data_IF_983488466866
#
_entry.id   IF_983488466866
#
_cell.length_a   1.000
_cell.length_b   1.000
_cell.length_c   1.000
_cell.angle_alpha   90.00
_cell.angle_beta   90.00
_cell.angle_gamma   90.00
#
_symmetry.space_group_name_H-M   'P 1'
#
loop_
_entity.id
_entity.type
_entity.pdbx_description
1 polymer ?
#
# COMPACT_ATOMS: atom_id res chain seq x y z
N UNK A 1 -2.43 19.76 10.90
CA UNK A 1 -2.62 21.18 10.33
C UNK A 1 -2.48 21.39 12.13
N UNK A 2 -3.33 20.84 12.63
CA UNK A 2 -3.47 21.53 14.23
C UNK A 2 -2.66 21.66 15.16
N UNK A 3 -1.80 20.22 15.02
CA UNK A 3 -0.65 20.65 15.74
C UNK A 3 0.41 21.46 14.89
N UNK A 4 0.91 21.57 13.64
CA UNK A 4 1.69 22.68 13.45
C UNK A 4 1.14 24.19 13.73
N UNK A 5 -0.65 24.89 14.22
CA UNK A 5 -0.93 25.54 14.19
C UNK A 5 -0.40 25.87 16.15
N UNK A 6 -0.65 24.78 16.51
CA UNK A 6 -0.11 24.65 18.20
C UNK A 6 1.63 25.05 17.99
N UNK A 7 2.17 24.41 18.01
CA UNK A 7 3.39 24.20 17.41
C UNK A 7 4.29 25.77 16.94
N UNK A 8 3.25 26.30 16.01
CA UNK A 8 3.60 27.49 15.56
C UNK A 8 3.55 29.23 16.74
N UNK A 9 2.31 28.34 17.67
CA UNK A 9 1.90 29.53 18.46
C UNK A 9 2.99 30.31 19.52
N UNK A 10 4.24 30.77 19.48
CA UNK A 10 5.18 31.60 20.04
C UNK A 10 4.75 32.45 21.71
N UNK A 11 4.10 32.49 21.42
CA UNK A 11 2.87 33.49 22.55
C UNK A 11 2.87 32.17 23.48
N UNK A 12 2.43 30.58 23.69
CA UNK A 12 1.97 29.87 24.35
C UNK A 12 3.47 28.94 24.67
N UNK A 13 4.05 28.77 23.45
CA UNK A 13 5.56 27.87 24.25
C UNK A 13 4.99 26.54 24.27
N UNK A 14 3.92 26.02 23.39
CA UNK A 14 2.97 24.47 23.47
C UNK A 14 4.52 23.48 22.88
N UNK A 15 4.26 22.41 24.09
CA UNK A 15 5.58 21.57 23.60
C UNK A 15 3.83 20.32 23.09
N UNK A 16 4.12 19.93 21.75
CA UNK A 16 3.41 19.58 21.16
C UNK A 16 3.68 17.98 20.58
N UNK A 17 2.98 17.01 20.81
CA UNK A 17 3.29 15.58 21.03
C UNK A 17 1.68 14.85 20.44
N UNK A 18 2.38 14.63 19.03
CA UNK A 18 1.88 13.67 18.04
C UNK A 18 1.94 12.00 18.48
N UNK A 19 0.37 11.18 18.67
CA UNK A 19 0.62 10.09 18.37
C UNK A 19 -0.26 9.83 17.76
N UNK A 20 0.59 8.34 16.65
CA UNK A 20 0.32 7.59 15.71
C UNK A 20 0.34 6.38 16.27
N UNK A 21 -0.81 5.58 15.76
CA UNK A 21 -1.16 4.11 16.44
C UNK A 21 -0.45 2.92 15.43
N UNK A 22 -0.07 3.68 13.86
CA UNK A 22 0.70 3.15 13.13
C UNK A 22 2.02 4.15 12.71
N UNK A 23 2.53 3.39 12.18
CA UNK A 23 4.34 3.92 11.73
C UNK A 23 4.14 5.19 10.46
N UNK A 24 3.43 4.98 9.97
CA UNK A 24 3.17 5.81 8.74
C UNK A 24 1.70 6.39 9.06
N UNK A 25 1.84 7.56 8.56
CA UNK A 25 0.60 8.74 8.15
C UNK A 25 -0.40 8.51 7.09
N UNK A 26 -0.49 7.33 6.66
CA UNK A 26 -1.24 7.13 5.57
C UNK A 26 -2.10 7.18 4.56
N UNK A 27 -3.03 8.22 5.32
CA UNK A 27 -4.45 8.66 5.13
C UNK A 27 -4.03 10.11 5.32
N UNK A 28 -3.19 10.75 5.69
CA UNK A 28 -2.72 12.18 6.00
C UNK A 28 -2.45 12.83 4.37
N UNK A 29 -3.01 14.31 3.85
CA UNK A 29 -2.35 14.86 2.70
C UNK A 29 -1.15 14.87 2.69
N UNK A 30 -0.54 14.61 0.84
CA UNK A 30 0.88 14.39 1.42
C UNK A 30 1.64 16.05 1.13
N UNK A 31 1.11 16.89 1.35
CA UNK A 31 1.45 18.43 1.89
C UNK A 31 1.65 18.48 3.38
N UNK A 32 0.66 17.74 4.06
CA UNK A 32 0.80 17.90 5.22
C UNK A 32 1.74 16.75 6.07
N UNK A 33 1.61 16.08 5.90
CA UNK A 33 2.95 14.65 5.78
C UNK A 33 4.17 15.70 5.65
N UNK A 34 4.80 16.32 4.73
CA UNK A 34 5.53 17.05 4.66
C UNK A 34 5.87 17.81 5.55
N UNK A 35 4.79 18.81 5.84
CA UNK A 35 5.22 19.94 6.86
C UNK A 35 5.32 19.30 8.18
N UNK A 36 4.91 18.69 8.76
CA UNK A 36 5.08 17.26 9.84
C UNK A 36 6.30 16.90 9.90
N UNK A 37 7.31 16.51 8.94
CA UNK A 37 8.23 15.50 8.70
C UNK A 37 9.18 16.87 9.22
N UNK A 38 9.13 17.98 8.17
CA UNK A 38 9.79 19.20 8.64
C UNK A 38 9.73 19.76 10.06
N UNK A 39 8.81 19.95 10.29
CA UNK A 39 8.37 19.67 11.75
C UNK A 39 9.08 19.06 13.06
N UNK A 40 9.55 18.00 12.69
CA UNK A 40 9.74 16.98 13.37
C UNK A 40 10.94 17.15 13.11
N UNK A 41 12.01 17.48 11.76
CA UNK A 41 13.23 17.44 12.17
C UNK A 41 13.88 18.76 12.18
N UNK A 42 13.23 19.78 12.86
CA UNK A 42 13.66 20.96 13.10
C UNK A 42 13.06 21.17 14.48
N UNK A 43 12.47 19.88 15.41
CA UNK A 43 12.13 19.58 16.66
C UNK A 43 10.90 20.39 17.36
N UNK A 44 10.00 21.16 16.17
CA UNK A 44 9.10 21.63 16.71
C UNK A 44 7.98 20.80 17.38
N UNK A 45 7.95 19.44 16.47
CA UNK A 45 7.38 18.88 17.33
C UNK A 45 7.48 17.05 17.40
N UNK A 46 6.99 16.63 18.22
CA UNK A 46 7.31 15.41 18.71
C UNK A 46 5.96 13.87 18.18
N UNK A 47 7.04 13.35 17.28
CA UNK A 47 5.90 12.41 16.93
C UNK A 47 6.23 10.99 17.17
N UNK A 48 5.47 10.06 17.73
CA UNK A 48 5.16 8.82 18.23
C UNK A 48 4.66 8.21 18.04
N UNK A 49 5.12 7.50 16.63
CA UNK A 49 4.92 6.44 15.75
C UNK A 49 4.29 5.00 16.71
N UNK A 50 3.28 4.05 16.43
CA UNK A 50 3.23 2.67 16.92
C UNK A 50 2.84 2.90 18.21
N UNK A 51 2.24 4.27 18.52
CA UNK A 51 2.18 4.48 20.13
C UNK A 51 0.11 4.62 20.15
N UNK A 52 -0.04 4.00 21.35
CA UNK A 52 -1.46 4.53 21.67
C UNK A 52 -2.06 5.26 23.04
N UNK A 53 -2.91 5.96 23.39
CA UNK A 53 -3.08 6.50 24.76
C UNK A 53 -3.60 4.95 25.62
N UNK A 54 -3.46 4.87 26.88
CA UNK A 54 -3.69 3.62 27.59
C UNK A 54 -4.27 4.14 28.72
N UNK A 55 -4.06 5.14 29.05
CA UNK A 55 -4.60 5.83 30.49
C UNK A 55 -4.68 7.52 30.77
N UNK A 56 -5.32 8.05 31.41
CA UNK A 56 -5.10 9.54 31.47
C UNK A 56 -5.43 9.75 32.67
N UNK A 57 -4.44 10.54 33.30
CA UNK A 57 -3.74 10.64 34.60
C UNK A 57 -3.61 12.37 34.81
N UNK A 58 -3.69 12.43 36.16
CA UNK A 58 -3.73 14.04 36.42
C UNK A 58 -2.56 14.64 36.19
N UNK A 59 -2.15 15.79 34.72
CA UNK A 59 -1.26 16.46 34.54
C UNK A 59 -0.43 15.04 33.34
N UNK A 60 -0.49 13.87 33.20
CA UNK A 60 0.04 12.83 32.59
C UNK A 60 -1.04 12.19 31.77
N UNK A 61 -0.01 11.14 30.40
CA UNK A 61 -0.56 10.58 29.83
C UNK A 61 0.06 9.23 29.85
N UNK A 62 -0.38 8.08 30.26
CA UNK A 62 0.11 6.81 30.05
C UNK A 62 -0.06 6.46 28.57
N UNK A 63 1.03 5.95 27.88
CA UNK A 63 1.32 5.78 26.26
C UNK A 63 1.73 3.89 26.35
N UNK A 64 1.26 3.17 25.40
CA UNK A 64 1.22 1.64 25.39
C UNK A 64 2.47 2.07 24.17
N UNK A 65 3.54 2.25 23.63
CA UNK A 65 4.53 1.77 22.77
C UNK A 65 4.70 0.57 22.88
N UNK A 66 5.50 -0.01 21.44
CA UNK A 66 6.69 -0.39 20.65
C UNK A 66 6.90 -1.33 21.88
N UNK A 67 7.92 -0.38 22.88
CA UNK A 67 8.64 -1.34 23.84
C UNK A 67 8.41 -1.34 25.38
N UNK A 68 7.13 -0.88 25.56
CA UNK A 68 6.01 -0.94 26.99
C UNK A 68 5.53 0.05 26.87
N UNK A 69 5.21 0.09 28.29
CA UNK A 69 4.57 1.17 28.78
C UNK A 69 5.31 2.62 29.17
N UNK A 70 4.78 3.99 28.73
CA UNK A 70 5.42 5.08 28.86
C UNK A 70 4.73 6.17 29.51
N UNK A 71 5.14 7.13 30.40
CA UNK A 71 4.21 7.77 31.00
C UNK A 71 4.95 9.29 30.56
N UNK A 72 4.33 10.17 30.09
CA UNK A 72 4.46 12.00 29.87
C UNK A 72 3.61 12.51 30.32
N UNK A 73 4.50 13.89 30.28
CA UNK A 73 3.61 15.61 30.93
C UNK A 73 2.34 15.64 30.06
N UNK A 74 1.15 15.77 30.04
CA UNK A 74 0.20 15.95 29.57
C UNK A 74 -1.06 16.97 29.77
N UNK A 75 -0.90 18.24 29.65
CA UNK A 75 -2.12 19.12 29.96
C UNK A 75 -3.34 19.40 29.55
N UNK A 76 -3.43 18.76 27.90
CA UNK A 76 -3.54 19.12 27.30
C UNK A 76 -3.56 17.93 25.86
N UNK A 77 -5.32 17.24 25.55
CA UNK A 77 -5.09 15.91 25.00
C UNK A 77 -6.11 16.65 23.68
N UNK A 78 -5.92 16.69 22.17
CA UNK A 78 -7.03 16.64 21.18
C UNK A 78 -6.81 15.53 20.23
N UNK A 79 -8.38 14.66 20.35
CA UNK A 79 -8.49 13.65 20.00
C UNK A 79 -8.74 13.92 18.57
N UNK A 80 -7.95 13.55 17.71
CA UNK A 80 -8.69 13.38 15.90
C UNK A 80 -8.19 12.47 15.55
N UNK A 81 -9.24 11.13 16.61
CA UNK A 81 -9.56 9.74 15.86
C UNK A 81 -10.23 9.09 14.64
N UNK A 82 -10.55 10.58 13.97
CA UNK A 82 -11.37 9.97 12.73
C UNK A 82 -12.99 9.65 13.12
N UNK A 83 -14.04 9.96 12.08
CA UNK A 83 -15.41 9.43 11.62
C UNK A 83 -15.22 8.19 11.39
N UNK A 84 -16.25 7.41 11.96
CA UNK A 84 -16.75 5.91 10.88
C UNK A 84 -18.62 6.98 10.32
N UNK A 85 -18.41 6.61 9.00
CA UNK A 85 -19.89 6.73 8.48
C UNK A 85 -21.09 6.17 9.27
N UNK A 86 -22.27 6.56 9.74
CA UNK A 86 -22.88 5.92 10.20
C UNK A 86 -23.86 5.16 9.24
N UNK A 87 -22.93 3.58 8.90
CA UNK A 87 -23.38 2.73 8.11
C UNK A 87 -24.91 2.22 8.58
N UNK A 88 -24.51 1.64 9.53
CA UNK A 88 -26.14 1.01 10.06
C UNK A 88 -27.69 1.87 10.20
N UNK A 89 -27.34 3.12 10.27
CA UNK A 89 -28.24 3.89 9.55
C UNK A 89 -28.69 3.80 8.39
N UNK A 90 -27.71 3.49 7.26
CA UNK A 90 -28.42 4.12 5.57
C UNK A 90 -28.58 2.43 5.63
N UNK A 91 -27.59 1.51 6.14
CA UNK A 91 -28.60 -0.32 6.19
C UNK A 91 -30.01 -0.10 6.74
N UNK A 92 -30.38 0.60 7.39
CA UNK A 92 -31.72 0.50 8.33
C UNK A 92 -32.69 0.82 7.77
N UNK A 93 -32.03 2.02 6.47
CA UNK A 93 -33.11 2.51 5.38
C UNK A 93 -33.14 1.14 3.79
N UNK A 94 -32.56 0.01 4.24
CA UNK A 94 -32.75 -0.82 3.21
C UNK A 94 -31.60 -0.73 1.94
N UNK A 95 -31.05 0.10 2.06
CA UNK A 95 -29.40 0.56 1.10
C UNK A 95 -28.82 -0.51 1.62
N UNK A 96 -28.61 -0.84 0.04
CA UNK A 96 -27.48 -1.82 -0.19
C UNK A 96 -25.94 -0.99 -0.45
N UNK A 97 -24.59 -1.92 0.22
CA UNK A 97 -23.42 -1.40 0.57
C UNK A 97 -22.90 -2.78 -0.83
N UNK A 98 -21.84 -1.90 -1.20
CA UNK A 98 -20.94 -2.81 -2.24
C UNK A 98 -19.90 -4.11 -2.00
N UNK A 99 -20.14 -4.44 -0.45
CA UNK A 99 -19.72 -5.29 0.12
C UNK A 99 -19.90 -5.39 1.96
N UNK A 100 -20.13 -6.38 2.38
CA UNK A 100 -20.08 -6.48 3.75
C UNK A 100 -19.24 -6.26 4.54
N UNK A 101 -18.05 -5.73 4.61
CA UNK A 101 -17.13 -4.82 5.02
C UNK A 101 -17.53 -3.38 5.63
N UNK A 102 -17.13 -3.38 6.74
CA UNK A 102 -17.29 -2.18 7.36
C UNK A 102 -16.90 -1.32 6.79
N UNK A 103 -15.60 -0.87 5.75
CA UNK A 103 -15.33 0.35 4.73
C UNK A 103 -15.88 0.62 3.55
N UNK A 104 -16.88 -0.32 3.38
CA UNK A 104 -17.93 -0.47 2.05
C UNK A 104 -18.53 0.61 1.97
N UNK A 105 -19.17 0.90 0.73
CA UNK A 105 -19.76 2.40 0.46
C UNK A 105 -21.40 1.69 0.30
N UNK A 106 -22.36 2.66 0.16
CA UNK A 106 -23.44 2.02 -0.95
C UNK A 106 -23.43 2.18 -2.27
N UNK A 107 -23.88 1.31 -2.81
CA UNK A 107 -24.26 1.11 -4.34
C UNK A 107 -25.10 2.34 -5.06
N UNK A 108 -24.26 3.22 -5.59
CA UNK A 108 -24.81 4.40 -6.17
C UNK A 108 -24.62 4.55 -7.66
N UNK A 109 -25.34 5.35 -7.82
CA UNK A 109 -25.95 5.35 -9.67
C UNK A 109 -24.97 6.93 -9.96
N UNK A 110 -24.20 7.54 -11.31
CA UNK A 110 -23.55 8.40 -11.25
C UNK A 110 -24.48 10.05 -10.77
N UNK A 111 -25.74 9.58 -10.79
CA UNK A 111 -26.77 10.54 -9.93
C UNK A 111 -26.17 10.57 -8.58
N UNK A 112 -25.55 10.06 -7.99
CA UNK A 112 -25.93 9.63 -6.22
C UNK A 112 -26.91 8.93 -5.57
N UNK A 113 -27.76 8.50 -6.47
CA UNK A 113 -29.31 7.68 -6.00
C UNK A 113 -28.66 6.16 -5.46
N UNK A 114 -29.13 5.94 -5.02
CA UNK A 114 -29.09 4.56 -3.94
C UNK A 114 -29.76 3.49 -4.78
N UNK A 115 -29.77 2.40 -4.32
CA UNK A 115 -30.53 1.39 -4.48
C UNK A 115 -32.03 1.72 -3.92
N UNK A 116 -32.37 2.08 -3.30
CA UNK A 116 -34.10 2.73 -2.99
C UNK A 116 -34.10 4.35 -3.96
N UNK A 117 -34.71 4.09 -4.95
CA UNK A 117 -35.26 5.27 -5.50
C UNK A 117 -35.43 6.33 -4.75
N UNK A 118 -35.97 7.69 -4.95
CA UNK A 118 -35.36 9.25 -4.53
C UNK A 118 -34.80 9.27 -3.55
N UNK A 119 -33.78 8.33 -3.30
CA UNK A 119 -32.51 8.72 -1.72
C UNK A 119 -31.16 9.04 -2.23
N UNK A 120 -31.13 9.99 -2.55
CA UNK A 120 -29.11 10.30 -2.99
C UNK A 120 -28.56 10.08 -1.22
N UNK A 121 -27.05 9.68 -1.98
CA UNK A 121 -26.20 9.57 -0.49
C UNK A 121 -24.87 10.37 -1.10
N UNK A 122 -24.53 11.74 -0.69
CA UNK A 122 -23.54 12.10 -1.22
C UNK A 122 -22.20 11.87 0.20
N UNK A 123 -20.90 12.91 0.01
CA UNK A 123 -19.71 13.18 0.33
C UNK A 123 -19.22 11.99 1.18
N UNK A 124 -18.87 12.10 2.31
CA UNK A 124 -18.28 11.24 3.23
C UNK A 124 -18.71 9.48 3.36
N UNK A 125 -19.96 9.74 3.18
CA UNK A 125 -21.01 8.32 3.46
C UNK A 125 -20.85 7.96 1.71
N UNK A 126 -20.54 8.37 0.64
CA UNK A 126 -20.40 8.28 -0.86
C UNK A 126 -18.99 8.02 -0.76
N UNK A 127 -17.94 7.81 -0.22
CA UNK A 127 -16.63 7.56 -0.25
C UNK A 127 -15.63 9.35 -0.31
N UNK A 128 -16.21 10.41 -0.46
CA UNK A 128 -15.41 11.57 -0.86
C UNK A 128 -15.88 12.38 0.70
N UNK A 129 -14.14 12.17 1.44
CA UNK A 129 -14.15 12.78 2.93
C UNK A 129 -14.05 13.85 2.44
N UNK A 130 -14.00 15.03 1.90
CA UNK A 130 -13.78 16.44 1.56
C UNK A 130 -14.99 17.30 1.35
N UNK A 131 -15.19 18.32 2.23
CA UNK A 131 -16.24 19.34 2.22
C UNK A 131 -16.63 19.58 0.73
N UNK A 132 -15.51 20.00 -0.03
CA UNK A 132 -15.56 20.33 -1.51
C UNK A 132 -16.02 19.41 -2.50
N UNK A 133 -15.82 18.16 -2.43
CA UNK A 133 -16.88 17.24 -2.71
C UNK A 133 -18.12 16.89 -2.61
N UNK A 134 -18.49 17.08 -0.93
CA UNK A 134 -19.84 17.57 -0.11
C UNK A 134 -20.80 18.33 -1.20
N UNK A 135 -19.71 19.62 -1.26
CA UNK A 135 -20.81 20.70 -1.82
C UNK A 135 -20.67 20.73 -3.43
N UNK A 136 -20.24 20.35 -4.07
CA UNK A 136 -20.08 20.35 -5.63
C UNK A 136 -21.46 18.78 -5.74
N UNK A 137 -21.57 17.43 -4.57
CA UNK A 137 -21.92 16.61 -5.38
C UNK A 137 -23.04 16.89 -4.92
N UNK A 138 -23.42 17.90 -3.60
CA UNK A 138 -24.66 18.66 -3.62
C UNK A 138 -25.48 19.53 -4.60
N UNK A 139 -24.67 20.06 -5.33
CA UNK A 139 -25.15 20.94 -6.11
C UNK A 139 -25.43 19.64 -7.87
N UNK A 140 -24.72 18.89 -7.65
CA UNK A 140 -24.44 17.98 -8.96
C UNK A 140 -26.37 16.88 -9.02
N UNK A 141 -26.17 16.87 -7.42
CA UNK A 141 -27.95 16.00 -7.17
C UNK A 141 -29.05 16.88 -7.64
N UNK A 142 -28.80 18.05 -6.94
CA UNK A 142 -29.89 19.06 -7.41
C UNK A 142 -29.91 19.51 -8.92
N UNK A 143 -28.62 19.50 -9.15
CA UNK A 143 -28.68 19.63 -10.94
C UNK A 143 -29.66 18.37 -11.87
N UNK A 144 -29.75 16.71 -11.38
CA UNK A 144 -30.11 15.58 -11.69
C UNK A 144 -31.47 15.83 -11.27
N UNK A 145 -31.77 16.25 -10.25
CA UNK A 145 -33.29 16.13 -9.88
C UNK A 145 -34.09 17.15 -10.36
N UNK A 146 -33.33 18.29 -10.77
CA UNK A 146 -33.84 19.25 -11.87
C UNK A 146 -33.77 18.76 -13.41
N UNK A 147 -33.69 17.79 -13.87
CA UNK A 147 -33.52 17.13 -15.26
C UNK A 147 -32.51 17.56 -15.74
N UNK A 148 -31.07 17.94 -15.28
CA UNK A 148 -30.21 18.20 -16.28
C UNK A 148 -29.03 17.15 -15.95
N UNK A 149 -29.44 15.94 -16.90
CA UNK A 149 -28.75 15.13 -17.05
C UNK A 149 -27.55 15.05 -17.92
N UNK A 150 -27.08 15.84 -18.67
CA UNK A 150 -25.94 16.56 -19.09
C UNK A 150 -24.61 17.06 -18.14
N UNK A 151 -25.03 17.12 -17.14
CA UNK A 151 -24.00 17.56 -16.17
C UNK A 151 -22.70 17.00 -15.96
N UNK A 152 -21.43 17.36 -16.08
CA UNK A 152 -20.19 16.75 -16.01
C UNK A 152 -19.61 16.85 -14.28
N UNK A 153 -19.50 15.34 -13.90
CA UNK A 153 -18.91 15.90 -12.90
C UNK A 153 -17.45 17.04 -12.78
N UNK A 154 -17.55 17.78 -11.54
CA UNK A 154 -16.61 19.06 -11.37
C UNK A 154 -14.83 18.78 -11.79
N UNK A 155 -15.00 17.15 -11.25
CA UNK A 155 -13.06 17.02 -11.39
C UNK A 155 -12.85 16.62 -12.73
N UNK A 156 -14.18 16.59 -14.01
CA UNK A 156 -13.92 16.25 -15.19
C UNK A 156 -12.96 17.37 -16.14
N UNK A 157 -13.17 18.47 -15.91
CA UNK A 157 -11.48 19.46 -16.33
C UNK A 157 -10.61 18.57 -15.94
N UNK A 158 -10.55 18.29 -14.64
CA UNK A 158 -8.90 18.38 -13.97
C UNK A 158 -8.34 17.13 -14.57
N UNK A 159 -9.01 15.76 -14.22
CA UNK A 159 -8.98 14.62 -15.03
C UNK A 159 -8.51 14.65 -16.50
N UNK A 160 -9.03 15.64 -17.56
CA UNK A 160 -8.82 15.75 -18.71
C UNK A 160 -7.90 16.57 -19.35
N UNK A 161 -7.34 17.02 -18.37
CA UNK A 161 -6.18 18.18 -18.38
C UNK A 161 -4.60 17.52 -18.23
N UNK A 162 -4.97 16.48 -17.22
CA UNK A 162 -4.04 15.04 -16.90
C UNK A 162 -3.88 14.03 -17.95
N UNK A 163 -5.07 13.71 -18.51
CA UNK A 163 -4.92 13.03 -19.73
C UNK A 163 -4.77 13.22 -20.53
N UNK A 164 -4.50 14.49 -20.64
CA UNK A 164 -4.26 15.78 -22.23
C UNK A 164 -2.91 14.70 -22.80
N UNK A 165 -2.38 14.08 -22.10
CA UNK A 165 -0.70 13.93 -22.74
C UNK A 165 -0.92 12.25 -23.21
N UNK A 166 -1.96 11.49 -22.90
CA UNK A 166 -2.35 9.98 -22.86
C UNK A 166 -2.85 9.76 -24.73
N UNK A 167 -2.44 9.17 -25.25
CA UNK A 167 -2.26 8.48 -26.79
C UNK A 167 -4.22 8.45 -27.27
N UNK A 168 -4.27 8.91 -28.02
CA UNK A 168 -5.71 9.12 -28.89
C UNK A 168 -6.03 9.93 -28.61
N UNK A 169 -6.41 11.02 -27.81
CA UNK A 169 -7.40 11.97 -27.40
C UNK A 169 -8.57 11.47 -27.08
N UNK A 170 -8.74 10.58 -25.79
CA UNK A 170 -9.90 9.64 -25.69
C UNK A 170 -10.79 10.46 -24.62
N UNK A 171 -11.88 10.52 -24.17
CA UNK A 171 -12.57 10.90 -23.00
C UNK A 171 -12.07 10.74 -21.73
N UNK A 172 -12.53 11.38 -20.61
CA UNK A 172 -12.39 10.72 -19.31
C UNK A 172 -12.70 9.70 -19.04
N UNK A 173 -13.93 9.03 -19.47
CA UNK A 173 -14.81 8.35 -19.15
C UNK A 173 -14.06 7.11 -19.92
N UNK A 174 -13.49 7.27 -20.97
CA UNK A 174 -12.92 5.95 -21.46
C UNK A 174 -11.38 5.62 -21.01
N UNK A 175 -10.74 6.84 -20.13
CA UNK A 175 -9.97 6.14 -19.68
C UNK A 175 -9.90 5.58 -18.32
N UNK A 176 -11.00 6.37 -17.61
CA UNK A 176 -11.75 5.44 -16.47
C UNK A 176 -11.75 3.98 -17.04
N UNK A 177 -12.70 3.72 -17.95
CA UNK A 177 -12.63 2.75 -17.63
C UNK A 177 -11.36 1.70 -18.45
N UNK A 178 -10.93 2.09 -19.09
CA UNK A 178 -9.05 1.91 -19.36
C UNK A 178 -8.60 1.19 -17.78
N UNK A 179 -9.00 1.90 -17.05
CA UNK A 179 -7.93 2.08 -15.81
C UNK A 179 -8.39 0.97 -15.03
N UNK A 180 -10.07 1.37 -14.88
CA UNK A 180 -10.47 0.32 -14.19
C UNK A 180 -10.62 -1.20 -14.64
N UNK A 181 -10.62 -1.64 -15.83
CA UNK A 181 -10.39 -2.88 -16.48
C UNK A 181 -8.97 -3.27 -16.61
N UNK A 182 -7.58 -2.55 -16.56
CA UNK A 182 -6.52 -2.92 -17.37
C UNK A 182 -5.86 -3.31 -15.65
N UNK A 183 -5.83 -2.34 -15.07
CA UNK A 183 -5.21 -2.31 -13.57
C UNK A 183 -5.53 -2.65 -12.30
N UNK A 184 -4.91 -3.88 -12.61
CA UNK A 184 -5.72 -5.08 -11.20
C UNK A 184 -5.48 -4.65 -10.31
N UNK A 185 -5.06 -3.50 -9.40
CA UNK A 185 -5.23 -3.30 -8.55
C UNK A 185 -5.81 -1.80 -8.12
N UNK A 186 -7.06 -1.88 -9.16
CA UNK A 186 -8.16 -1.05 -9.31
C UNK A 186 -8.91 -1.90 -9.34
N UNK A 187 -9.03 -2.99 -9.49
CA UNK A 187 -10.23 -3.60 -10.06
C UNK A 187 -11.25 -3.91 -9.16
N UNK A 188 -11.16 -3.46 -7.74
CA UNK A 188 -12.35 -3.37 -7.04
C UNK A 188 -12.81 -1.95 -6.70
N UNK A 189 -12.22 -1.05 -7.25
CA UNK A 189 -12.75 0.48 -6.99
C UNK A 189 -13.55 0.79 -7.99
N UNK A 190 -15.15 1.53 -7.46
CA UNK A 190 -16.27 2.50 -7.86
C UNK A 190 -15.29 3.50 -8.51
N UNK A 191 -16.17 3.82 -10.21
CA UNK A 191 -15.48 4.93 -11.03
C UNK A 191 -15.22 5.87 -10.09
N UNK A 192 -16.17 6.19 -8.99
CA UNK A 192 -15.89 7.46 -8.08
C UNK A 192 -14.38 7.27 -7.34
N UNK A 193 -14.14 6.53 -6.68
CA UNK A 193 -13.21 5.97 -5.86
C UNK A 193 -11.88 6.02 -6.69
N UNK A 194 -11.73 5.54 -8.28
CA UNK A 194 -11.02 5.58 -9.10
C UNK A 194 -10.54 6.71 -9.63
N UNK A 195 -11.97 7.90 -9.99
CA UNK A 195 -11.61 9.40 -9.95
C UNK A 195 -11.08 10.14 -8.75
N UNK A 196 -11.15 9.90 -7.74
CA UNK A 196 -10.75 10.54 -6.27
C UNK A 196 -8.99 10.29 -6.31
N UNK A 197 -8.60 8.58 -7.28
CA UNK A 197 -7.22 8.34 -6.66
C UNK A 197 -6.20 8.89 -7.65
N UNK A 198 -7.01 8.91 -8.97
CA UNK A 198 -6.54 9.84 -10.08
C UNK A 198 -6.22 10.95 -9.88
N UNK A 199 -7.05 12.18 -9.29
CA UNK A 199 -6.71 13.60 -9.08
C UNK A 199 -5.73 13.70 -7.96
N UNK A 200 -5.21 12.48 -7.21
CA UNK A 200 -3.22 12.31 -6.52
C UNK A 200 -2.87 11.56 -7.37
N UNK A 201 -2.78 11.60 -8.57
CA UNK A 201 -1.82 10.44 -9.39
C UNK A 201 -1.42 11.32 -10.35
N UNK A 202 -0.16 10.98 -10.96
CA UNK A 202 -0.33 11.67 -12.32
C UNK A 202 0.03 10.14 -13.70
N UNK A 203 -0.60 10.75 -14.71
CA UNK A 203 -0.60 9.82 -15.73
C UNK A 203 0.29 9.89 -16.94
N UNK A 204 1.00 8.81 -17.40
CA UNK A 204 2.32 9.55 -17.95
C UNK A 204 2.26 8.17 -19.10
N UNK A 205 2.46 8.57 -20.46
CA UNK A 205 2.91 8.05 -21.67
C UNK A 205 4.32 7.91 -22.01
N UNK A 206 4.63 6.74 -22.46
CA UNK A 206 6.22 6.57 -23.08
C UNK A 206 6.38 5.88 -24.31
N UNK A 207 7.37 6.29 -25.00
CA UNK A 207 7.92 5.41 -26.46
C UNK A 207 8.77 4.40 -25.91
N UNK A 208 8.48 3.45 -26.74
CA UNK A 208 9.88 2.53 -26.72
C UNK A 208 10.86 2.55 -26.78
N UNK A 209 11.48 2.36 -25.50
CA UNK A 209 13.17 2.74 -25.14
C UNK A 209 12.97 3.92 -24.24
N UNK A 210 11.96 4.66 -23.68
CA UNK A 210 11.70 5.75 -22.76
C UNK A 210 12.37 4.77 -21.34
N UNK A 211 13.10 5.70 -20.39
CA UNK A 211 13.30 5.89 -19.20
C UNK A 211 12.51 5.82 -18.40
N UNK A 212 11.64 5.21 -17.78
CA UNK A 212 10.87 5.43 -16.51
C UNK A 212 11.27 5.95 -15.51
N UNK A 213 12.45 5.20 -14.76
CA UNK A 213 13.18 5.82 -13.39
C UNK A 213 14.41 5.15 -13.78
N UNK A 214 15.36 5.30 -13.22
CA UNK A 214 16.76 4.70 -12.73
C UNK A 214 16.90 3.99 -11.45
N UNK A 215 18.12 3.13 -11.49
CA UNK A 215 18.89 2.52 -11.03
C UNK A 215 19.20 3.61 -9.72
N UNK A 216 19.11 3.48 -8.41
CA UNK A 216 19.64 4.39 -7.60
C UNK A 216 18.66 5.86 -6.98
N UNK A 217 17.68 6.22 -8.21
CA UNK A 217 17.27 7.20 -7.81
C UNK A 217 16.02 7.15 -6.80
N UNK A 218 16.03 8.37 -6.08
CA UNK A 218 15.02 8.23 -4.69
C UNK A 218 13.55 8.27 -5.62
N UNK A 219 12.83 7.19 -4.60
CA UNK A 219 11.54 6.36 -5.06
C UNK A 219 10.67 6.35 -4.07
N UNK A 220 9.85 7.53 -4.73
CA UNK A 220 8.21 7.86 -3.13
C UNK A 220 7.09 7.53 -4.11
N UNK A 221 7.06 6.39 -5.26
CA UNK A 221 6.09 6.73 -5.78
C UNK A 221 6.06 5.00 -6.46
N UNK A 222 4.90 4.51 -6.70
CA UNK A 222 4.33 3.23 -7.37
C UNK A 222 4.09 3.32 -8.62
N UNK A 223 4.05 2.41 -10.14
CA UNK A 223 2.89 2.87 -10.96
C UNK A 223 2.48 1.43 -11.19
N UNK A 224 1.45 1.98 -12.32
CA UNK A 224 0.34 1.16 -12.56
C UNK A 224 0.29 0.80 -13.89
N UNK A 225 0.46 -0.37 -14.72
CA UNK A 225 0.89 -0.29 -16.78
C UNK A 225 -0.99 -0.41 -16.36
N UNK A 226 -1.43 0.58 -17.52
CA UNK A 226 -2.58 0.44 -17.97
C UNK A 226 -2.77 -0.02 -19.86
N UNK A 227 -1.58 0.41 -20.30
CA UNK A 227 -1.04 -0.38 -21.13
C UNK A 227 0.29 -0.77 -21.75
N UNK A 228 0.41 -1.14 -22.51
CA UNK A 228 1.84 -2.07 -23.21
C UNK A 228 2.69 -2.85 -22.00
N UNK A 229 3.78 -2.58 -21.95
CA UNK A 229 4.71 -3.09 -20.77
C UNK A 229 6.43 -2.46 -20.59
N UNK A 230 6.97 -2.52 -19.46
CA UNK A 230 8.19 -2.42 -19.18
C UNK A 230 9.26 -3.50 -19.17
N UNK A 231 10.50 -2.94 -19.54
CA UNK A 231 11.72 -3.76 -19.22
C UNK A 231 12.45 -3.23 -18.08
N UNK A 232 12.85 -4.20 -17.20
CA UNK A 232 13.52 -4.45 -16.15
C UNK A 232 14.93 -4.80 -15.90
N UNK A 233 15.78 -3.62 -15.97
CA UNK A 233 17.19 -3.86 -16.21
C UNK A 233 17.60 -4.22 -15.31
N UNK A 234 18.10 -6.40 -15.32
CA UNK A 234 18.51 -6.65 -13.99
C UNK A 234 19.91 -7.12 -14.13
N UNK A 235 20.90 -6.59 -15.26
CA UNK A 235 22.48 -6.90 -15.49
C UNK A 235 22.91 -5.29 -15.45
N UNK A 236 23.45 -4.76 -14.30
CA UNK A 236 24.04 -3.31 -14.65
C UNK A 236 25.03 -3.01 -15.81
N UNK A 237 25.83 -4.71 -15.54
CA UNK A 237 26.72 -4.78 -16.68
C UNK A 237 26.64 -4.94 -18.07
N UNK A 238 25.21 -5.39 -18.26
CA UNK A 238 24.50 -5.81 -19.69
C UNK A 238 23.38 -5.08 -19.83
N UNK A 239 22.73 -4.36 -20.17
CA UNK A 239 21.18 -3.30 -20.17
C UNK A 239 20.66 -4.49 -21.19
N UNK A 240 20.93 -5.36 -21.89
CA UNK A 240 20.19 -5.76 -22.32
C UNK A 240 19.69 -6.56 -22.22
N UNK A 241 20.10 -7.43 -20.60
CA UNK A 241 19.75 -8.33 -19.61
C UNK A 241 18.47 -7.78 -19.15
N UNK A 242 16.80 -8.58 -19.31
CA UNK A 242 15.71 -7.38 -19.20
C UNK A 242 14.84 -8.72 -18.40
N UNK A 243 13.95 -8.49 -18.13
CA UNK A 243 12.81 -9.19 -17.29
C UNK A 243 11.72 -8.30 -17.10
N UNK A 244 10.64 -8.77 -18.31
CA UNK A 244 9.32 -8.22 -18.79
C UNK A 244 8.43 -7.61 -17.76
N UNK A 245 8.22 -6.67 -17.15
CA UNK A 245 6.72 -6.60 -16.36
C UNK A 245 5.46 -5.84 -17.06
N UNK A 246 3.98 -7.42 -17.81
CA UNK A 246 2.99 -7.06 -18.06
C UNK A 246 2.13 -6.00 -17.83
N UNK A 247 1.35 -5.68 -19.30
CA UNK A 247 -0.21 -4.86 -18.65
C UNK A 247 -0.97 -5.52 -17.36
N UNK A 248 -1.33 -4.69 -16.58
CA UNK A 248 -2.31 -4.38 -15.45
C UNK A 248 -1.29 -4.70 -13.86
N UNK A 249 -0.31 -4.82 -14.25
CA UNK A 249 0.75 -5.05 -13.10
C UNK A 249 1.08 -4.00 -12.80
N UNK A 250 1.98 -3.83 -11.73
CA UNK A 250 2.77 -2.42 -10.61
C UNK A 250 4.29 -3.15 -10.72
N UNK A 251 4.78 -1.71 -10.60
CA UNK A 251 6.15 -1.96 -10.27
C UNK A 251 7.04 -1.03 -9.14
N UNK A 252 7.64 -0.56 -8.62
CA UNK A 252 8.41 0.06 -7.95
C UNK A 252 7.90 0.43 -6.49
N UNK A 253 7.15 -0.37 -6.62
CA UNK A 253 6.43 -1.08 -4.97
C UNK A 253 7.46 -0.75 -3.89
N UNK A 254 8.30 -1.57 -4.38
CA UNK A 254 9.66 -1.78 -3.49
C UNK A 254 10.29 -0.86 -2.94
N UNK A 255 10.59 0.43 -3.62
CA UNK A 255 11.08 1.77 -3.34
C UNK A 255 9.99 2.02 -1.84
N UNK A 256 9.00 2.38 -2.93
CA UNK A 256 7.67 2.74 -1.84
C UNK A 256 7.59 1.91 -0.35
N UNK A 257 7.57 0.88 -0.10
CA UNK A 257 7.16 0.05 0.50
C UNK A 257 8.56 0.17 1.36
N UNK A 258 9.44 0.17 1.14
CA UNK A 258 11.45 -0.07 2.14
C UNK A 258 11.52 1.01 2.39
N UNK A 259 10.80 1.76 1.43
CA UNK A 259 11.60 3.57 1.72
C UNK A 259 12.95 3.74 0.75
N UNK A 260 13.30 2.31 0.32
CA UNK A 260 14.67 2.41 -0.12
C UNK A 260 14.37 3.00 -1.32
N UNK A 261 15.74 3.37 -1.94
CA UNK A 261 16.49 3.77 -3.47
C UNK A 261 15.74 2.58 -4.55
N UNK A 262 15.27 3.43 -6.11
CA UNK A 262 15.02 2.32 -6.99
C UNK A 262 16.19 1.28 -7.08
N UNK A 263 15.84 0.08 -6.94
CA UNK A 263 16.64 -0.85 -7.20
C UNK A 263 17.38 -1.72 -8.84
N UNK A 264 15.78 -1.39 -9.65
CA UNK A 264 16.56 -1.21 -10.89
C UNK A 264 16.15 -0.30 -11.95
N UNK A 265 17.35 0.10 -13.00
CA UNK A 265 15.95 0.62 -14.16
C UNK A 265 14.89 0.19 -15.04
N UNK A 266 13.97 0.80 -15.42
CA UNK A 266 13.17 0.53 -15.73
C UNK A 266 12.64 1.23 -16.80
N UNK A 267 12.37 0.50 -18.67
CA UNK A 267 11.98 1.38 -19.64
C UNK A 267 10.94 0.87 -19.71
N UNK A 268 10.45 1.71 -20.91
CA UNK A 268 9.22 1.34 -21.57
C UNK A 268 9.88 0.26 -22.86
N UNK A 269 9.19 -0.76 -22.96
CA UNK A 269 9.23 -2.22 -23.81
C UNK A 269 8.79 -1.84 -24.99
N UNK A 270 7.21 -1.56 -24.70
CA UNK A 270 6.36 -0.95 -25.93
C UNK A 270 5.67 0.33 -25.74
N UNK A 271 4.84 1.09 -26.83
CA UNK A 271 4.04 2.12 -25.97
C UNK A 271 3.33 1.84 -24.58
N UNK A 272 3.86 2.75 -23.84
CA UNK A 272 3.42 2.44 -22.51
C UNK A 272 2.37 3.61 -22.13
N UNK A 273 1.44 3.46 -21.35
CA UNK A 273 0.62 4.01 -20.56
C UNK A 273 0.40 3.60 -19.10
N UNK A 274 1.26 4.08 -18.14
CA UNK A 274 1.43 3.91 -16.74
C UNK A 274 0.95 5.10 -15.76
N UNK A 275 -0.20 4.83 -14.88
CA UNK A 275 -0.17 5.84 -13.76
C UNK A 275 0.62 6.13 -12.47
N UNK A 276 0.96 6.73 -12.00
CA UNK A 276 2.17 6.65 -11.02
C UNK A 276 1.24 7.24 -10.07
N UNK A 277 1.31 6.38 -8.63
CA UNK A 277 0.79 6.80 -7.53
C UNK A 277 1.83 7.09 -6.98
N UNK A 278 1.45 8.34 -5.83
CA UNK A 278 2.46 9.11 -4.65
C UNK A 278 2.27 7.77 -4.07
N UNK A 279 3.16 7.70 -3.01
CA UNK A 279 3.44 6.81 -1.82
C UNK A 279 2.48 7.11 -1.16
N UNK A 280 1.70 8.54 -0.79
CA UNK A 280 0.57 8.82 -0.06
C UNK A 280 -0.65 7.92 -0.11
N UNK A 281 -0.63 7.77 -1.72
CA UNK A 281 -2.07 7.82 -2.34
C UNK A 281 -1.65 5.74 -2.78
N UNK A 282 -0.84 5.30 -2.98
CA UNK A 282 -0.37 3.80 -2.91
C UNK A 282 -1.22 3.23 -1.57
N UNK A 283 -0.23 3.61 -0.68
CA UNK A 283 -0.56 3.34 0.94
C UNK A 283 -1.97 3.40 1.47
N UNK A 284 -2.38 4.92 1.15
CA UNK A 284 -4.08 4.73 1.23
C UNK A 284 -4.74 3.64 0.49
N UNK A 285 -4.65 3.00 -1.12
CA UNK A 285 -5.27 2.25 -1.42
C UNK A 285 -5.38 0.89 -0.94
N UNK A 286 -3.95 0.73 -0.52
CA UNK A 286 -3.45 -0.99 0.00
C UNK A 286 -4.04 -1.35 1.29
N UNK A 287 -4.14 0.08 2.20
CA UNK A 287 -4.53 0.28 3.31
C UNK A 287 -6.52 0.53 3.65
N UNK A 288 -6.94 0.76 2.38
CA UNK A 288 -8.37 0.86 2.02
C UNK A 288 -9.07 -0.88 1.86
N UNK A 289 -8.61 -1.02 0.54
CA UNK A 289 -8.68 -2.19 -0.24
C UNK A 289 -8.39 -3.36 0.11
N UNK A 290 -9.10 -4.08 0.40
CA UNK A 290 -8.19 -5.33 0.87
C UNK A 290 -8.20 -6.74 -0.43
N UNK A 291 -8.79 -6.24 -1.59
CA UNK A 291 -8.36 -6.60 -2.70
C UNK A 291 -6.92 -6.20 -3.45
N UNK A 292 -6.86 -4.87 -3.34
CA UNK A 292 -5.30 -4.01 -3.46
C UNK A 292 -4.20 -4.17 -2.84
N UNK A 293 -4.30 -4.80 -1.55
CA UNK A 293 -3.79 -5.34 -0.66
C UNK A 293 -3.34 -6.89 -1.20
N UNK A 294 -3.71 -7.82 -1.65
CA UNK A 294 -3.90 -9.29 -1.79
C UNK A 294 -3.34 -9.03 -3.42
N UNK A 295 -3.57 -8.39 -4.40
CA UNK A 295 -2.95 -8.13 -5.59
C UNK A 295 -1.49 -7.97 -5.35
N UNK A 296 -0.92 -6.66 -4.65
CA UNK A 296 0.67 -6.17 -4.01
C UNK A 296 1.37 -7.08 -3.74
N UNK A 297 1.05 -8.09 -2.45
CA UNK A 297 0.83 -8.83 -1.97
C UNK A 297 1.35 -10.54 -3.22
N UNK A 298 0.65 -10.52 -3.87
CA UNK A 298 0.50 -11.77 -4.89
C UNK A 298 1.64 -10.90 -6.08
N UNK A 299 1.69 -10.08 -6.36
CA UNK A 299 2.74 -9.26 -7.03
C UNK A 299 4.21 -9.78 -6.46
N UNK A 300 4.32 -9.36 -5.03
CA UNK A 300 5.50 -9.43 -4.29
C UNK A 300 6.24 -10.84 -4.01
N UNK A 301 4.94 -11.95 -3.95
CA UNK A 301 5.49 -13.27 -4.01
C UNK A 301 5.51 -13.87 -5.63
N UNK A 302 4.70 -13.74 -6.03
CA UNK A 302 5.11 -13.67 -7.90
C UNK A 302 6.77 -13.48 -8.31
N UNK A 303 7.31 -11.90 -7.77
CA UNK A 303 8.71 -11.99 -7.85
C UNK A 303 9.81 -12.55 -7.32
N UNK A 304 9.57 -12.78 -6.18
CA UNK A 304 10.12 -13.61 -5.42
C UNK A 304 10.17 -15.24 -5.96
N UNK A 305 9.47 -16.00 -6.44
CA UNK A 305 9.52 -16.78 -6.67
C UNK A 305 10.23 -16.75 -8.07
N UNK A 306 10.16 -15.85 -8.86
CA UNK A 306 10.97 -15.96 -10.05
C UNK A 306 12.32 -15.89 -9.74
N UNK A 307 12.43 -14.67 -8.87
CA UNK A 307 13.98 -14.57 -8.41
C UNK A 307 14.79 -15.37 -7.92
N UNK A 308 14.11 -16.41 -7.09
CA UNK A 308 14.46 -17.73 -6.19
C UNK A 308 14.65 -19.07 -7.59
N UNK A 309 13.79 -18.75 -8.54
CA UNK A 309 13.52 -20.10 -9.56
C UNK A 309 14.05 -19.80 -10.86
N UNK A 310 13.95 -18.71 -11.16
CA UNK A 310 14.27 -18.13 -12.33
C UNK A 310 12.88 -17.93 -13.39
N UNK A 311 12.31 -16.89 -14.08
CA UNK A 311 11.62 -16.64 -15.47
C UNK A 311 10.66 -18.11 -16.05
N UNK A 312 10.99 -19.27 -15.58
CA UNK A 312 10.83 -20.27 -15.81
C UNK A 312 9.05 -20.67 -15.53
N UNK A 313 8.93 -19.98 -13.84
CA UNK A 313 7.39 -20.12 -13.17
C UNK A 313 6.38 -19.21 -13.98
N UNK A 314 4.66 -19.57 -14.52
CA UNK A 314 4.08 -18.63 -14.80
C UNK A 314 3.49 -18.60 -13.52
N UNK A 315 2.57 -17.56 -14.10
CA UNK A 315 1.32 -17.25 -12.90
C UNK A 315 0.82 -18.11 -12.04
N UNK A 316 0.38 -18.62 -12.90
CA UNK A 316 -1.01 -19.75 -12.73
C UNK A 316 -0.23 -21.25 -12.18
N UNK A 317 1.20 -20.76 -12.12
CA UNK A 317 2.13 -22.11 -11.49
C UNK A 317 2.05 -21.50 -9.67
N UNK A 318 2.23 -20.24 -9.38
CA UNK A 318 2.53 -19.68 -8.31
C UNK A 318 0.90 -19.53 -7.98
N UNK A 319 0.15 -19.20 -8.38
CA UNK A 319 -1.31 -18.96 -7.95
C UNK A 319 -1.90 -19.47 -6.66
N UNK A 320 -1.73 -20.61 -6.60
CA UNK A 320 -2.01 -22.20 -5.29
C UNK A 320 -1.11 -21.36 -3.97
N UNK A 321 0.01 -21.23 -4.36
CA UNK A 321 0.76 -20.49 -2.92
C UNK A 321 0.87 -19.32 -2.77
N UNK A 322 0.25 -18.30 -3.55
CA UNK A 322 -0.56 -17.06 -3.45
C UNK A 322 -1.54 -17.16 -2.64
N UNK A 323 -2.37 -17.73 -2.68
CA UNK A 323 -3.98 -17.75 -2.40
C UNK A 323 -3.52 -18.69 -0.56
N UNK A 324 -2.54 -18.98 -0.40
CA UNK A 324 -2.20 -19.97 1.07
C UNK A 324 -1.53 -18.83 1.72
N UNK A 325 -0.55 -17.65 0.93
CA UNK A 325 -0.20 -16.84 1.65
C UNK A 325 -0.48 -16.18 3.22
N UNK A 326 0.03 -16.05 3.87
CA UNK A 326 -0.63 -14.71 4.81
C UNK A 326 0.58 -13.56 5.27
N UNK A 327 -0.02 -12.60 5.58
CA UNK A 327 0.65 -11.60 6.31
C UNK A 327 0.56 -11.48 7.75
N UNK A 328 1.61 -11.63 8.37
CA UNK A 328 1.94 -11.70 9.68
C UNK A 328 2.74 -9.97 10.33
N UNK A 329 2.54 -9.65 11.63
CA UNK A 329 3.23 -8.70 12.07
C UNK A 329 4.14 -9.41 13.10
N UNK A 330 5.22 -9.48 13.06
CA UNK A 330 6.41 -9.84 13.87
C UNK A 330 7.44 -9.12 14.79
N UNK A 331 7.21 -8.51 16.12
CA UNK A 331 7.71 -8.07 16.97
C UNK A 331 8.97 -8.20 16.81
N UNK A 332 10.09 -7.43 17.73
CA UNK A 332 11.37 -6.77 17.80
C UNK A 332 11.56 -7.94 18.40
N UNK A 333 12.46 -8.87 18.25
CA UNK A 333 12.98 -10.10 18.97
C UNK A 333 12.33 -10.84 18.99
N UNK A 334 10.70 -11.31 18.37
CA UNK A 334 10.32 -12.37 18.17
C UNK A 334 10.77 -13.22 17.34
N UNK A 335 11.10 -14.54 17.42
CA UNK A 335 11.75 -15.72 16.55
C UNK A 335 10.94 -16.19 15.93
N UNK A 336 11.25 -16.07 13.99
CA UNK A 336 10.21 -16.02 13.74
C UNK A 336 10.41 -17.73 13.00
N UNK A 337 11.54 -18.20 13.01
CA UNK A 337 11.91 -19.75 12.50
C UNK A 337 13.38 -19.88 13.32
N UNK A 338 13.49 -21.44 14.16
CA UNK A 338 14.14 -21.56 14.87
C UNK A 338 15.37 -22.69 14.64
N UNK A 339 16.20 -22.31 15.15
CA UNK A 339 17.39 -23.52 14.47
C UNK A 339 17.11 -24.99 15.15
N UNK A 340 17.18 -26.00 13.76
CA UNK A 340 16.81 -27.34 14.55
C UNK A 340 14.81 -27.53 14.59
N UNK A 341 14.04 -26.45 14.35
CA UNK A 341 13.16 -27.01 14.22
C UNK A 341 12.67 -27.66 12.63
N UNK A 342 11.69 -28.56 12.61
CA UNK A 342 10.91 -29.42 11.20
C UNK A 342 10.02 -28.46 10.81
N UNK A 343 9.89 -27.81 11.05
CA UNK A 343 8.74 -26.48 10.25
C UNK A 343 9.52 -26.43 8.36
N UNK A 344 8.44 -26.33 7.50
CA UNK A 344 9.12 -25.91 6.14
C UNK A 344 8.22 -24.53 5.99
N UNK A 345 7.63 -23.75 6.17
CA UNK A 345 7.51 -22.02 6.30
C UNK A 345 8.64 -21.55 5.38
N UNK A 346 8.43 -20.43 4.30
CA UNK A 346 8.75 -19.87 3.98
C UNK A 346 8.07 -18.44 3.95
N UNK A 347 9.43 -17.60 4.23
CA UNK A 347 8.64 -15.82 4.91
C UNK A 347 9.71 -15.05 4.16
N UNK A 348 8.76 -13.77 3.29
CA UNK A 348 8.93 -12.95 2.68
C UNK A 348 9.16 -11.79 3.28
N UNK A 349 10.38 -10.89 4.00
CA UNK A 349 10.12 -9.96 4.44
C UNK A 349 9.76 -8.36 3.92
N UNK A 350 8.26 -8.20 3.71
CA UNK A 350 7.75 -7.61 3.09
C UNK A 350 8.26 -5.55 3.65
N UNK A 351 8.11 -6.00 4.83
CA UNK A 351 8.71 -4.13 5.64
C UNK A 351 9.59 -5.18 6.84
N UNK A 352 10.45 -4.06 7.38
CA UNK A 352 11.18 -4.46 8.54
C UNK A 352 12.93 -5.12 8.22
N UNK A 353 13.20 -5.90 8.95
CA UNK A 353 14.52 -6.72 9.05
C UNK A 353 14.84 -7.65 10.00
N UNK A 354 15.39 -8.83 9.22
CA UNK A 354 15.52 -10.35 10.39
C UNK A 354 16.82 -10.18 10.75
N UNK A 355 17.63 -10.71 11.92
CA UNK A 355 18.68 -11.36 12.03
C UNK A 355 18.88 -12.39 12.16
N UNK A 356 19.57 -13.59 10.93
CA UNK A 356 19.90 -14.60 11.13
C UNK A 356 21.38 -14.84 12.16
N UNK A 357 20.64 -16.24 13.15
CA UNK A 357 21.71 -16.27 14.21
C UNK A 357 22.07 -17.79 13.76
N UNK A 358 23.04 -18.49 13.99
CA UNK A 358 23.24 -19.87 13.70
C UNK A 358 24.11 -20.42 15.87
N UNK A 359 23.95 -21.35 16.15
CA UNK A 359 24.44 -21.66 17.37
C UNK A 359 26.00 -22.21 17.48
N UNK A 360 26.41 -21.85 17.98
CA UNK A 360 27.90 -22.48 17.90
C UNK A 360 28.56 -22.79 19.20
N UNK A 361 28.47 -23.96 19.56
CA UNK A 361 28.70 -24.53 20.84
C UNK A 361 27.51 -24.29 21.83
N UNK A 362 27.75 -22.96 22.80
CA UNK A 362 26.45 -22.79 23.36
C UNK A 362 26.32 -21.22 23.52
N UNK A 363 26.76 -20.79 22.47
CA UNK A 363 26.56 -19.08 21.96
C UNK A 363 26.50 -19.18 20.64
N UNK A 364 25.05 -18.27 20.36
CA UNK A 364 24.34 -17.90 19.20
C UNK A 364 25.22 -16.74 18.52
N UNK A 365 25.68 -16.76 17.17
CA UNK A 365 27.06 -16.14 16.29
C UNK A 365 25.87 -15.63 15.41
N UNK A 366 26.07 -13.86 15.11
CA UNK A 366 25.71 -13.81 14.34
C UNK A 366 25.88 -14.02 13.10
N UNK A 367 25.12 -14.36 11.87
CA UNK A 367 25.10 -14.58 10.31
C UNK A 367 25.20 -13.31 9.52
N UNK A 368 23.95 -12.56 9.62
CA UNK A 368 23.47 -12.23 8.30
C UNK A 368 22.21 -11.06 8.89
N UNK A 369 21.88 -9.66 8.14
CA UNK A 369 20.75 -9.10 8.47
C UNK A 369 19.82 -9.25 6.79
N UNK A 370 18.67 -10.02 7.19
CA UNK A 370 17.97 -9.77 5.99
C UNK A 370 16.91 -8.77 6.47
N UNK A 371 17.24 -7.87 4.82
CA UNK A 371 16.10 -6.55 5.05
C UNK A 371 15.25 -7.19 4.13
N UNK A 372 13.86 -6.16 4.30
CA UNK A 372 12.50 -6.23 3.19
C UNK A 372 13.22 -6.41 1.89
N UNK A 373 12.43 -7.28 1.31
CA UNK A 373 12.42 -8.11 -0.25
C UNK A 373 13.41 -9.07 -0.31
N UNK A 374 14.22 -9.55 0.85
CA UNK A 374 14.54 -10.96 1.49
C UNK A 374 13.58 -11.78 1.83
N UNK A 375 13.89 -13.10 1.47
CA UNK A 375 13.05 -14.46 1.65
C UNK A 375 13.76 -15.38 2.74
N UNK A 376 13.12 -16.14 3.22
CA UNK A 376 14.28 -17.13 4.28
C UNK A 376 13.30 -18.21 5.00
N UNK A 377 13.87 -19.44 4.92
CA UNK A 377 13.49 -20.71 4.91
C UNK A 377 13.07 -21.51 4.16
N UNK A 378 13.48 -21.59 2.81
CA UNK A 378 13.52 -21.84 1.67
C UNK A 378 14.29 -22.94 1.50
N UNK A 379 15.92 -23.10 2.18
CA UNK A 379 16.25 -24.58 2.26
C UNK A 379 15.71 -25.95 2.82
N UNK A 380 15.41 -25.40 3.95
CA UNK A 380 14.39 -26.56 4.75
C UNK A 380 13.10 -27.22 3.89
N UNK A 381 12.86 -26.40 3.36
CA UNK A 381 11.77 -26.40 2.15
C UNK A 381 11.83 -26.98 0.92
N UNK A 382 13.30 -27.00 0.39
CA UNK A 382 13.42 -27.42 -1.01
C UNK A 382 14.37 -29.05 -0.58
N UNK A 383 15.36 -29.07 0.55
CA UNK A 383 15.76 -30.41 0.47
C UNK A 383 15.13 -30.62 1.84
N UNK A 384 14.26 -30.39 2.60
CA UNK A 384 14.01 -31.10 3.31
C UNK A 384 14.39 -31.25 4.73
N UNK A 385 15.43 -30.50 4.96
CA UNK A 385 16.47 -30.71 6.45
C UNK A 385 15.81 -29.76 7.27
N UNK A 386 16.11 -30.23 8.47
CA UNK A 386 15.77 -29.17 9.47
C UNK A 386 16.67 -27.94 9.32
N UNK A 387 15.77 -27.12 10.03
CA UNK A 387 16.64 -25.63 10.05
C UNK A 387 17.80 -25.36 10.49
N UNK A 388 18.64 -24.69 9.63
CA UNK A 388 19.68 -24.83 10.11
C UNK A 388 20.36 -23.52 10.31
N UNK A 389 19.50 -22.55 10.94
CA UNK A 389 19.51 -21.23 11.54
C UNK A 389 18.26 -20.60 12.29
N UNK A 390 18.50 -19.57 13.47
CA UNK A 390 17.70 -18.95 14.10
C UNK A 390 17.34 -17.43 13.17
N UNK A 391 15.91 -17.66 13.26
CA UNK A 391 15.72 -15.82 12.38
C UNK A 391 14.85 -15.16 13.25
N UNK A 392 14.97 -14.18 14.07
CA UNK A 392 14.26 -12.77 14.67
C UNK A 392 14.30 -11.93 14.30
N UNK A 393 13.24 -11.23 14.83
CA UNK A 393 12.87 -9.98 14.00
C UNK A 393 14.18 -8.91 14.64
N UNK A 394 14.37 -8.16 14.10
CA UNK A 394 15.52 -6.95 14.03
C UNK A 394 14.93 -5.70 14.73
N UNK A 395 13.87 -5.47 14.09
CA UNK A 395 12.83 -4.61 14.36
C UNK A 395 11.51 -5.08 14.04
N UNK A 396 10.38 -4.74 14.99
CA UNK A 396 8.60 -4.58 13.95
C UNK A 396 9.20 -5.03 12.11
N UNK A 397 8.66 -6.02 11.91
CA UNK A 397 8.42 -6.51 10.94
C UNK A 397 7.35 -6.81 10.46
N UNK A 398 6.85 -7.12 9.11
CA UNK A 398 6.20 -7.56 8.36
C UNK A 398 6.78 -8.58 7.10
N UNK A 399 5.93 -9.65 7.29
CA UNK A 399 6.40 -10.64 6.70
C UNK A 399 5.20 -11.58 5.74
N UNK A 400 5.41 -11.92 4.91
CA UNK A 400 4.42 -12.95 4.08
C UNK A 400 4.84 -14.27 4.38
N UNK A 401 4.32 -14.93 5.28
CA UNK A 401 4.26 -16.57 5.62
C UNK A 401 4.06 -17.19 4.23
N UNK A 402 4.61 -18.05 3.77
CA UNK A 402 4.29 -18.67 2.98
C UNK A 402 4.15 -20.41 3.44
N UNK A 403 2.95 -20.74 3.54
CA UNK A 403 2.97 -22.33 3.83
C UNK A 403 3.79 -23.23 3.36
N UNK A 404 4.50 -24.10 4.00
CA UNK A 404 5.26 -24.81 3.50
C UNK A 404 4.88 -26.01 2.92
N UNK A 405 4.11 -26.85 3.00
CA UNK A 405 3.08 -27.42 2.72
C UNK A 405 2.47 -26.91 0.73
N UNK A 406 2.49 -26.11 0.93
CA UNK A 406 1.78 -25.02 -0.49
C UNK A 406 3.51 -25.00 -0.96
N UNK A 407 4.57 -24.47 -0.60
CA UNK A 407 5.56 -24.20 -1.09
C UNK A 407 6.35 -25.54 -1.43
N UNK A 408 6.34 -26.67 -0.87
CA UNK A 408 6.43 -28.17 -1.40
C UNK A 408 5.69 -28.31 -2.25
N UNK A 409 4.35 -28.18 -2.80
CA UNK A 409 3.43 -28.52 -3.68
C UNK A 409 3.79 -28.21 -4.90
N UNK A 410 4.23 -26.72 -4.90
CA UNK A 410 4.88 -26.34 -6.15
C UNK A 410 6.25 -27.01 -7.06
N UNK A 411 6.92 -27.12 -5.71
CA UNK A 411 8.13 -27.53 -6.20
C UNK A 411 8.62 -29.05 -6.52
N UNK A 412 7.02 -30.16 -6.13
CA UNK A 412 6.79 -31.35 -6.84
C UNK A 412 5.95 -31.24 -8.07
N UNK A 413 5.34 -30.59 -8.28
CA UNK A 413 4.73 -30.14 -9.48
C UNK A 413 6.08 -29.26 -10.56
N UNK A 414 7.19 -28.96 -10.24
CA UNK A 414 8.19 -28.20 -10.72
C UNK A 414 9.52 -29.33 -10.48
N UNK A 415 9.31 -30.64 -10.84
CA UNK A 415 10.88 -31.15 -10.42
C UNK A 415 12.12 -30.36 -10.34
N UNK A 416 12.29 -29.62 -11.73
CA UNK A 416 13.30 -28.53 -12.32
C UNK A 416 13.70 -27.63 -11.69
N UNK A 417 12.72 -26.90 -10.36
CA UNK A 417 13.55 -25.97 -9.52
C UNK A 417 14.11 -26.90 -8.30
N UNK A 418 14.09 -27.74 -8.11
CA UNK A 418 15.05 -28.64 -7.10
C UNK A 418 16.49 -28.61 -7.46
N UNK A 419 16.81 -28.52 -8.90
CA UNK A 419 18.30 -28.46 -9.31
C UNK A 419 19.11 -27.32 -9.81
#
# INVERSE_FOLDING_TARGET
>A
ENALGLAADDAQRNVVTILNRRDSFARAKAANVTLLEEAEQDGRISVRRETSPAEVKDGELVLETRDGTETIPCNRIIARTGSQPPRGFVEAMGIEFTSEERSAFPTLTPAFETTKPGIHVIGALAGYPLIKHCMNQGYDVIEFLNGNTDLKPADAPILAEKFAGLPGNHSVDHWLDVFGAQVRIFGDLSSLQLRELLLESDCHAYEPGDVVFRKNEPGSSMFAIAQGSVAVEINPDDPSITVPIEQGSIFGEVGLISGRRRGATIRAAEPLVAIELSRNAALKLIASSPEASRVVNAIAIERQMQQMFGSGLTREEVAPLVAAAEVEEVRAGKVLIEEGADDKDVYIIRRGSMIVEKTLGDKPVFLSYLPSGAYVGEMAAIDGSLRTATVKAAIKSEVIKLPGEAFVALLDRNPQLRS
#
